data_IF_256708706098
#
_entry.id   IF_256708706098
#
_cell.length_a   1.000
_cell.length_b   1.000
_cell.length_c   1.000
_cell.angle_alpha   90.00
_cell.angle_beta   90.00
_cell.angle_gamma   90.00
#
_symmetry.space_group_name_H-M   'P 1'
#
loop_
_entity.id
_entity.type
_entity.pdbx_description
1 polymer ?
#
# COMPACT_ATOMS: atom_id res chain seq x y z
N UNK A 1 3.20 -10.11 49.06
CA UNK A 1 3.27 -8.71 48.69
C UNK A 1 3.78 -8.81 47.45
N UNK A 2 3.17 -9.49 46.08
CA UNK A 2 2.51 -9.61 45.51
C UNK A 2 1.51 -8.80 45.39
N UNK A 3 1.11 -8.06 44.32
CA UNK A 3 0.44 -6.64 43.65
C UNK A 3 1.70 -5.47 43.73
N UNK A 4 2.65 -4.95 42.74
CA UNK A 4 1.95 -4.89 40.91
C UNK A 4 3.35 -5.04 40.35
N UNK A 5 3.12 -6.02 39.58
CA UNK A 5 3.30 -6.82 38.37
C UNK A 5 2.47 -6.51 37.07
N UNK A 6 1.75 -5.91 37.21
CA UNK A 6 0.69 -5.68 36.09
C UNK A 6 -0.18 -4.79 35.38
N UNK A 7 1.48 -4.33 34.54
CA UNK A 7 1.22 -3.40 33.33
C UNK A 7 1.98 -3.11 32.03
N UNK A 8 2.83 -4.40 31.97
CA UNK A 8 3.93 -3.90 30.98
C UNK A 8 4.40 -4.65 29.85
N UNK A 9 3.48 -5.86 29.87
CA UNK A 9 3.60 -6.65 28.63
C UNK A 9 2.59 -7.26 27.69
N UNK A 10 1.60 -6.76 27.30
CA UNK A 10 0.74 -7.13 26.68
C UNK A 10 0.21 -5.91 25.41
N UNK A 11 0.44 -4.90 25.27
CA UNK A 11 0.21 -4.04 24.47
C UNK A 11 0.80 -4.48 23.11
N UNK A 12 2.23 -4.36 22.88
CA UNK A 12 3.09 -4.43 21.80
C UNK A 12 2.45 -5.26 20.66
N UNK A 13 1.47 -6.94 20.96
CA UNK A 13 0.98 -7.45 19.66
C UNK A 13 -0.29 -6.70 19.72
N UNK A 14 -0.98 -6.31 20.00
CA UNK A 14 -2.15 -5.87 20.23
C UNK A 14 -2.24 -4.23 19.01
N UNK A 15 -1.06 -3.54 19.14
CA UNK A 15 -0.29 -2.29 18.21
C UNK A 15 0.45 -2.77 16.97
N UNK A 16 1.00 -4.26 17.16
CA UNK A 16 0.75 -4.89 15.72
C UNK A 16 -0.05 -5.47 14.95
N UNK A 17 -0.99 -6.28 15.29
CA UNK A 17 -2.09 -6.35 14.89
C UNK A 17 -3.02 -4.92 14.32
N UNK A 18 -3.43 -3.75 14.51
CA UNK A 18 -3.62 -2.97 14.51
C UNK A 18 -3.30 -2.39 13.23
N UNK A 19 -1.91 -2.18 13.30
CA UNK A 19 -0.72 -1.65 12.10
C UNK A 19 -1.02 -2.62 10.93
N UNK A 20 -1.21 -3.87 11.25
CA UNK A 20 -1.49 -4.68 9.92
C UNK A 20 -2.77 -4.82 9.59
N UNK A 21 -4.01 -4.61 10.19
CA UNK A 21 -5.34 -4.16 9.91
C UNK A 21 -5.80 -2.66 9.00
N UNK A 22 -4.97 -1.70 9.56
CA UNK A 22 -4.87 -0.17 9.02
C UNK A 22 -4.14 -0.54 7.61
N UNK A 23 -3.10 -1.06 7.67
CA UNK A 23 -2.39 -1.37 5.79
C UNK A 23 -2.70 -2.07 5.05
N UNK A 24 -3.98 -3.21 5.04
CA UNK A 24 -4.52 -3.87 4.52
C UNK A 24 -5.94 -3.14 4.16
N UNK A 25 -6.50 -2.15 5.19
CA UNK A 25 -7.76 -1.29 4.99
C UNK A 25 -7.61 0.22 3.95
N UNK A 26 -6.05 1.00 4.44
CA UNK A 26 -5.71 1.19 3.60
C UNK A 26 -5.29 1.07 2.39
N UNK A 27 -4.63 0.24 2.01
CA UNK A 27 -4.69 -0.69 0.28
C UNK A 27 -6.01 -0.79 -0.44
N UNK A 28 -7.11 -0.99 0.26
CA UNK A 28 -8.40 -1.29 -0.06
C UNK A 28 -9.23 -0.08 -0.59
N UNK A 29 -8.79 0.99 0.56
CA UNK A 29 -9.35 2.28 0.16
C UNK A 29 -8.95 2.76 -1.10
N UNK A 30 -7.36 2.77 -1.02
CA UNK A 30 -6.57 3.24 -1.93
C UNK A 30 -7.26 2.78 -3.37
N UNK A 31 -7.21 1.05 -3.46
CA UNK A 31 -7.42 0.75 -5.07
C UNK A 31 -8.47 1.56 -5.56
N UNK A 32 -9.72 1.89 -4.66
CA UNK A 32 -11.45 2.48 -5.18
C UNK A 32 -10.30 4.31 -4.97
N UNK A 33 -9.82 4.41 -4.17
CA UNK A 33 -9.54 5.86 -4.47
C UNK A 33 -8.71 6.74 -5.70
N UNK A 34 -8.36 5.87 -5.98
CA UNK A 34 -7.12 5.84 -7.63
C UNK A 34 -8.22 6.32 -9.20
N UNK A 35 -9.53 5.70 -8.26
CA UNK A 35 -11.01 5.65 -9.61
C UNK A 35 -11.22 7.19 -9.30
N UNK A 36 -11.29 7.57 -8.57
CA UNK A 36 -11.67 8.89 -8.68
C UNK A 36 -11.36 9.66 -9.20
N UNK A 37 -11.43 11.18 -9.66
CA UNK A 37 -10.87 12.07 -10.33
C UNK A 37 -9.73 12.61 -9.38
N UNK A 38 -9.90 13.00 -8.42
CA UNK A 38 -9.03 13.58 -7.52
C UNK A 38 -7.63 12.30 -7.31
N UNK A 39 -7.77 10.94 -7.21
CA UNK A 39 -6.77 10.26 -7.20
C UNK A 39 -5.88 9.83 -8.38
N UNK A 40 -6.93 10.21 -9.85
CA UNK A 40 -6.25 9.90 -10.81
C UNK A 40 -5.43 10.90 -11.65
N UNK A 41 -6.00 12.72 -10.70
CA UNK A 41 -4.68 13.34 -11.03
C UNK A 41 -3.72 13.07 -10.13
N UNK A 42 -3.59 12.99 -8.69
CA UNK A 42 -2.49 12.49 -7.99
C UNK A 42 -2.08 11.72 -8.50
N UNK A 43 -2.25 10.29 -9.15
CA UNK A 43 -1.37 8.90 -9.58
C UNK A 43 -0.64 9.81 -11.29
N UNK A 44 -1.64 10.73 -11.67
CA UNK A 44 -0.94 11.17 -13.19
C UNK A 44 0.58 11.78 -13.24
N UNK A 45 0.56 12.60 -11.55
CA UNK A 45 1.50 13.58 -11.08
C UNK A 45 2.58 12.43 -11.01
N UNK A 46 2.33 11.39 -10.22
CA UNK A 46 3.36 10.36 -10.14
C UNK A 46 3.78 10.08 -11.08
N UNK A 47 3.40 9.18 -11.76
CA UNK A 47 3.62 9.17 -13.60
C UNK A 47 4.37 9.69 -14.13
N UNK A 48 4.24 11.36 -13.97
CA UNK A 48 5.17 12.17 -14.47
C UNK A 48 6.80 12.11 -13.91
N UNK A 49 6.16 12.31 -12.73
CA UNK A 49 7.69 12.71 -11.88
C UNK A 49 8.41 10.89 -11.75
N UNK A 50 7.86 9.89 -12.59
CA UNK A 50 8.68 8.62 -12.71
C UNK A 50 8.73 7.49 -11.74
N UNK A 51 8.05 7.96 -10.53
CA UNK A 51 7.57 7.49 -9.19
C UNK A 51 7.40 5.82 -9.39
N UNK A 52 6.96 5.35 -10.43
CA UNK A 52 6.50 3.73 -10.63
C UNK A 52 7.94 3.17 -11.39
N UNK A 53 8.68 3.90 -12.12
CA UNK A 53 9.98 3.17 -12.93
C UNK A 53 9.00 3.22 -14.46
N UNK A 54 10.53 2.64 -15.34
CA UNK A 54 10.06 2.56 -16.53
C UNK A 54 10.45 1.28 -17.03
N UNK A 55 9.45 1.22 -18.42
CA UNK A 55 9.70 0.07 -18.68
C UNK A 55 11.20 -0.91 -19.71
N UNK A 56 11.08 -2.09 -18.67
CA UNK A 56 12.70 -2.50 -19.12
C UNK A 56 12.96 -3.06 -20.41
N UNK A 57 12.38 -2.93 -21.14
CA UNK A 57 12.28 -3.24 -22.51
C UNK A 57 13.02 -2.31 -23.32
N UNK A 58 13.71 -2.55 -23.97
CA UNK A 58 14.88 -1.74 -24.69
C UNK A 58 14.13 -0.76 -25.92
N UNK A 59 13.10 -1.79 -26.78
CA UNK A 59 11.85 -1.12 -27.58
C UNK A 59 11.14 0.20 -27.07
N UNK A 60 10.59 0.00 -25.74
CA UNK A 60 9.85 0.49 -24.82
C UNK A 60 10.32 2.12 -24.65
N UNK A 61 11.44 2.66 -25.07
CA UNK A 61 12.11 3.62 -24.99
C UNK A 61 12.11 4.21 -23.67
N UNK A 62 12.45 3.78 -22.41
CA UNK A 62 12.08 3.95 -20.70
C UNK A 62 10.72 4.58 -21.05
N UNK A 63 9.30 3.82 -21.11
CA UNK A 63 8.67 4.54 -21.27
C UNK A 63 7.87 4.43 -19.86
N UNK A 64 7.39 5.25 -19.01
CA UNK A 64 7.20 5.67 -17.58
C UNK A 64 6.22 4.25 -17.59
N UNK A 65 5.76 3.54 -16.42
CA UNK A 65 4.81 2.44 -16.14
C UNK A 65 4.04 3.15 -14.65
N UNK A 66 2.80 1.94 -14.67
CA UNK A 66 1.56 2.56 -13.67
C UNK A 66 1.85 1.32 -12.93
N UNK A 67 1.92 0.93 -11.90
CA UNK A 67 0.95 -0.25 -10.86
C UNK A 67 -0.07 -0.69 -11.35
N UNK A 68 -0.43 -1.79 -11.04
CA UNK A 68 -1.34 -2.78 -11.39
C UNK A 68 -1.46 -4.23 -10.57
N UNK A 69 -2.21 -4.31 -9.61
CA UNK A 69 -2.41 -6.07 -9.24
C UNK A 69 -3.37 -6.67 -10.63
N UNK A 70 -3.13 -8.08 -10.49
CA UNK A 70 -3.25 -8.73 -11.23
C UNK A 70 -4.68 -9.59 -10.17
N UNK A 71 -5.09 -9.17 -9.80
CA UNK A 71 -6.15 -9.99 -9.07
C UNK A 71 -6.78 -9.10 -8.07
N UNK A 72 -8.11 -8.50 -7.48
CA UNK A 72 -9.10 -7.97 -7.01
C UNK A 72 -8.96 -8.40 -5.30
N UNK A 73 -8.17 -9.50 -5.03
CA UNK A 73 -8.39 -10.26 -4.19
C UNK A 73 -6.98 -10.10 -3.38
N UNK A 74 -7.15 -9.25 -2.01
CA UNK A 74 -5.49 -9.40 -1.12
C UNK A 74 -4.97 -10.61 -1.00
N UNK A 75 -3.94 -10.53 -1.06
CA UNK A 75 -2.87 -11.90 -0.85
C UNK A 75 -3.07 -12.55 -2.03
N UNK A 76 -3.31 -12.64 -2.60
CA UNK A 76 -3.56 -13.71 -4.16
C UNK A 76 -2.07 -13.58 -5.05
N UNK A 77 -1.58 -12.45 -5.19
CA UNK A 77 -0.43 -11.70 -5.98
C UNK A 77 0.08 -10.49 -5.18
N UNK A 78 1.20 -10.12 -5.68
CA UNK A 78 1.85 -8.77 -5.11
C UNK A 78 1.93 -7.58 -6.19
N UNK A 79 2.26 -6.37 -5.79
CA UNK A 79 1.97 -5.18 -7.30
C UNK A 79 3.91 -4.94 -7.29
#
# INVERSE_FOLDING_TARGET
MIFLDESLDDSDGEDEEVERLAEKLYGLIHARFILTNRGLSMMLQKWQDGDFGTCPRVYCYDHPLLPMGTADIPGRDTV
#
